data_IF_802532762146
#
_entry.id   IF_802532762146
#
_cell.length_a   1.000
_cell.length_b   1.000
_cell.length_c   1.000
_cell.angle_alpha   90.00
_cell.angle_beta   90.00
_cell.angle_gamma   90.00
#
_symmetry.space_group_name_H-M   'P 1'
#
loop_
_entity.id
_entity.type
_entity.pdbx_description
1 polymer ?
#
# COMPACT_ATOMS: atom_id res chain seq x y z
N UNK A 1 22.20 12.28 -7.58
CA UNK A 1 21.11 12.15 -7.11
C UNK A 1 20.46 12.38 -5.83
N UNK A 2 19.57 13.27 -5.71
CA UNK A 2 18.80 13.80 -4.43
C UNK A 2 17.21 12.43 -4.62
N UNK A 3 17.23 12.14 -3.23
CA UNK A 3 15.97 11.48 -3.15
C UNK A 3 15.44 12.14 -2.33
N UNK A 4 14.30 12.21 -1.95
CA UNK A 4 13.14 12.51 -0.77
C UNK A 4 12.43 10.98 -0.02
N UNK A 5 12.53 11.07 0.88
CA UNK A 5 11.87 9.99 1.74
C UNK A 5 10.47 10.79 2.58
N UNK A 6 9.34 10.27 2.39
CA UNK A 6 8.53 10.84 2.65
C UNK A 6 7.95 9.80 4.11
N UNK A 7 7.41 10.52 5.06
CA UNK A 7 7.20 9.93 6.35
C UNK A 7 5.85 10.32 6.63
N UNK A 8 4.86 10.00 6.34
CA UNK A 8 3.08 9.89 7.30
C UNK A 8 3.26 9.73 8.75
N UNK A 9 2.74 10.45 9.45
CA UNK A 9 2.89 10.17 10.74
C UNK A 9 1.30 10.59 11.47
N UNK A 10 0.38 9.56 12.07
CA UNK A 10 -0.38 9.52 12.66
C UNK A 10 -0.51 8.13 13.21
N UNK A 11 -0.34 8.22 14.69
CA UNK A 11 -0.70 7.44 15.88
C UNK A 11 -0.04 6.13 15.91
N UNK A 12 1.42 6.34 16.15
CA UNK A 12 2.29 5.35 15.61
C UNK A 12 3.42 5.62 16.01
N UNK A 13 3.28 6.16 17.73
CA UNK A 13 3.85 6.31 18.99
C UNK A 13 5.26 5.07 19.13
N UNK A 14 4.61 4.16 18.88
CA UNK A 14 5.15 2.85 19.21
C UNK A 14 6.25 2.62 18.10
N UNK A 15 6.31 3.16 17.11
CA UNK A 15 6.79 2.64 15.67
C UNK A 15 7.99 3.58 15.05
N UNK A 16 7.45 5.20 15.55
CA UNK A 16 8.27 6.36 15.05
C UNK A 16 9.55 5.98 14.85
N UNK A 17 9.93 5.60 15.97
CA UNK A 17 11.51 5.67 16.43
C UNK A 17 12.21 4.91 15.75
N UNK A 18 11.87 3.77 15.54
CA UNK A 18 12.39 2.77 14.34
C UNK A 18 12.13 3.12 13.16
N UNK A 19 10.89 3.57 12.46
CA UNK A 19 11.07 4.33 11.12
C UNK A 19 11.71 5.55 10.98
N UNK A 20 11.84 6.28 12.02
CA UNK A 20 12.90 7.76 11.67
C UNK A 20 14.27 7.22 11.63
N UNK A 21 14.54 6.33 12.42
CA UNK A 21 16.28 5.71 12.32
C UNK A 21 16.26 4.87 11.01
N UNK A 22 16.11 4.37 10.67
CA UNK A 22 15.84 3.61 9.73
C UNK A 22 15.91 3.89 8.68
N UNK A 23 15.62 5.73 8.02
CA UNK A 23 15.80 6.24 7.04
C UNK A 23 17.24 7.52 7.47
N UNK A 24 17.06 7.98 8.80
CA UNK A 24 18.62 8.69 9.31
C UNK A 24 19.70 8.18 8.97
N UNK A 25 19.82 6.50 9.05
CA UNK A 25 20.79 5.65 9.03
C UNK A 25 21.14 5.15 7.76
N UNK A 26 20.20 5.33 6.81
CA UNK A 26 20.71 5.08 5.06
C UNK A 26 22.26 5.36 4.86
N UNK A 27 22.97 4.68 3.87
CA UNK A 27 24.23 5.44 3.82
C UNK A 27 24.31 6.02 2.07
N UNK A 28 22.86 6.60 1.53
CA UNK A 28 23.14 7.22 0.49
C UNK A 28 22.68 8.76 0.83
N UNK A 29 23.82 9.70 0.78
CA UNK A 29 24.30 10.98 0.80
C UNK A 29 23.65 12.08 0.77
N UNK A 30 23.04 12.13 -0.69
CA UNK A 30 21.88 13.24 -0.71
C UNK A 30 20.25 13.04 -0.78
N UNK A 31 20.04 12.89 0.62
CA UNK A 31 18.73 12.73 0.97
C UNK A 31 18.06 13.69 1.83
N UNK A 32 16.39 14.26 0.94
CA UNK A 32 16.48 14.71 2.38
C UNK A 32 15.05 13.77 3.11
N UNK A 33 14.50 13.97 4.18
CA UNK A 33 13.58 13.52 5.09
C UNK A 33 12.07 14.18 5.05
N UNK A 34 10.79 14.10 4.36
CA UNK A 34 9.86 14.88 4.83
C UNK A 34 9.15 14.16 5.61
N UNK A 35 9.39 14.36 6.92
CA UNK A 35 7.93 13.61 8.10
C UNK A 35 6.61 15.22 8.00
N UNK A 36 5.46 14.36 7.83
CA UNK A 36 4.00 14.91 7.32
C UNK A 36 3.47 14.99 8.97
N UNK A 37 3.22 15.42 9.91
CA UNK A 37 2.29 15.42 10.87
C UNK A 37 0.88 15.71 10.54
N UNK A 38 0.04 14.17 10.42
CA UNK A 38 -1.21 14.55 10.01
C UNK A 38 -2.45 14.66 11.25
N UNK A 39 -1.91 16.09 12.13
CA UNK A 39 -1.78 16.01 13.69
C UNK A 39 -2.19 14.49 14.59
N UNK A 40 -1.17 14.00 14.80
CA UNK A 40 -1.15 12.79 15.24
C UNK A 40 -1.22 13.60 17.04
N UNK A 41 -2.43 12.66 17.37
CA UNK A 41 -3.07 12.99 18.56
C UNK A 41 -2.32 12.14 19.94
N UNK A 42 -0.62 11.53 19.56
CA UNK A 42 0.05 10.35 20.38
C UNK A 42 1.01 11.47 20.86
N UNK A 43 2.45 10.77 21.09
CA UNK A 43 3.40 11.17 21.32
C UNK A 43 4.69 11.43 20.44
N UNK A 44 4.17 10.45 19.15
CA UNK A 44 4.74 10.77 17.77
C UNK A 44 5.78 11.52 17.47
N UNK A 45 5.47 12.54 17.52
CA UNK A 45 6.04 13.68 17.37
C UNK A 45 6.66 14.52 18.14
N UNK A 46 6.99 14.29 19.59
CA UNK A 46 7.44 14.41 20.59
C UNK A 46 9.10 13.25 20.18
N UNK A 47 8.30 12.30 20.44
CA UNK A 47 9.73 11.19 19.85
C UNK A 47 10.43 11.14 18.92
N UNK A 48 9.77 11.99 17.68
CA UNK A 48 10.68 12.13 16.66
C UNK A 48 11.76 13.24 16.76
N UNK A 49 11.07 14.38 17.43
CA UNK A 49 11.91 15.63 17.67
C UNK A 49 13.19 15.30 18.51
N UNK A 50 12.88 14.26 19.60
CA UNK A 50 13.64 14.05 20.95
C UNK A 50 14.87 13.11 20.01
N UNK A 51 14.53 12.13 18.81
CA UNK A 51 15.72 11.67 17.87
C UNK A 51 16.27 12.54 17.24
N UNK A 52 15.31 13.62 16.23
CA UNK A 52 16.15 14.00 15.67
C UNK A 52 17.18 15.12 16.13
N UNK A 53 17.34 15.41 17.15
CA UNK A 53 18.51 16.07 17.97
C UNK A 53 19.54 15.39 17.81
N UNK A 54 19.64 14.08 17.80
CA UNK A 54 21.18 13.54 17.78
C UNK A 54 21.42 12.78 16.18
N UNK A 55 20.60 13.40 15.30
CA UNK A 55 21.26 13.57 13.41
C UNK A 55 21.03 14.83 13.25
N UNK A 56 22.38 16.21 13.21
CA UNK A 56 21.87 17.41 13.15
C UNK A 56 22.29 17.56 11.87
N UNK A 57 22.77 16.70 10.90
CA UNK A 57 23.30 16.54 9.50
C UNK A 57 22.49 16.56 8.67
N UNK A 58 21.30 15.73 9.10
CA UNK A 58 20.32 14.95 8.23
C UNK A 58 19.31 16.24 7.79
N UNK A 59 19.15 16.34 6.45
CA UNK A 59 18.42 17.63 5.96
C UNK A 59 16.83 16.86 6.15
N UNK A 60 16.52 17.52 7.17
CA UNK A 60 14.75 17.00 7.60
C UNK A 60 13.95 18.42 7.67
N UNK A 61 11.90 17.77 7.20
CA UNK A 61 11.66 18.83 7.43
C UNK A 61 10.01 18.05 8.15
N UNK A 62 10.04 19.24 8.66
CA UNK A 62 8.75 18.56 9.49
C UNK A 62 7.39 19.00 8.90
N UNK A 63 6.43 19.23 8.55
CA UNK A 63 5.17 19.16 7.80
C UNK A 63 3.76 19.35 8.53
N UNK A 64 3.26 19.70 9.03
CA UNK A 64 1.89 19.63 9.82
C UNK A 64 0.71 20.29 9.52
N UNK A 65 -0.13 19.37 9.39
CA UNK A 65 -1.53 19.24 9.15
C UNK A 65 -2.56 19.92 10.58
N UNK A 66 -3.09 20.89 10.43
CA UNK A 66 -4.00 21.58 10.79
C UNK A 66 -4.77 20.53 12.18
N UNK A 67 -5.41 20.10 11.44
CA UNK A 67 -6.64 18.99 11.61
C UNK A 67 -5.91 17.27 11.18
N UNK A 68 -6.44 16.34 11.22
CA UNK A 68 -6.13 15.03 10.05
C UNK A 68 -6.75 14.67 9.45
N UNK A 69 -5.90 14.59 8.12
CA UNK A 69 -6.36 14.78 6.81
C UNK A 69 -6.99 13.75 6.11
N UNK A 70 -5.73 12.64 6.89
CA UNK A 70 -5.68 11.10 6.53
C UNK A 70 -4.45 11.23 5.95
N UNK A 71 -4.18 9.65 5.24
CA UNK A 71 -2.97 9.00 4.69
C UNK A 71 -2.31 9.82 3.35
N UNK A 72 -3.62 9.96 2.40
CA UNK A 72 -3.38 9.93 1.16
C UNK A 72 -3.01 11.69 1.23
N UNK A 73 -3.70 12.33 1.91
CA UNK A 73 -3.33 14.05 2.18
C UNK A 73 -1.91 14.38 2.63
N UNK A 74 -1.45 13.04 3.50
CA UNK A 74 -0.22 13.24 4.25
C UNK A 74 0.84 12.68 3.28
N UNK A 75 0.80 11.92 2.47
CA UNK A 75 1.70 11.92 1.16
C UNK A 75 1.48 12.99 0.36
N UNK A 76 0.59 12.98 -0.45
CA UNK A 76 0.46 14.56 -1.11
C UNK A 76 1.15 15.42 -0.80
N UNK A 77 0.92 16.05 0.26
CA UNK A 77 1.62 17.51 0.69
C UNK A 77 3.36 16.61 0.90
N UNK A 78 3.43 15.77 1.48
CA UNK A 78 4.89 15.34 1.44
C UNK A 78 5.73 15.59 -0.31
N UNK A 79 4.54 15.02 -1.22
CA UNK A 79 4.91 14.74 -2.34
C UNK A 79 5.35 16.30 -3.11
N UNK A 80 4.68 17.14 -2.79
CA UNK A 80 4.15 18.65 -3.64
C UNK A 80 5.74 19.73 -2.46
N UNK A 81 5.88 19.19 -1.06
CA UNK A 81 7.08 19.49 -1.09
C UNK A 81 8.67 18.47 -0.74
N UNK A 82 8.33 18.02 -1.77
CA UNK A 82 9.96 17.28 -1.93
C UNK A 82 10.50 17.75 -3.24
N UNK A 83 11.73 17.72 -2.86
CA UNK A 83 12.47 18.58 -4.36
C UNK A 83 14.04 17.48 -4.85
N UNK A 84 13.80 16.16 -4.34
CA UNK A 84 14.55 15.48 -4.80
C UNK A 84 13.76 14.45 -6.18
N UNK A 85 14.72 13.78 -7.02
CA UNK A 85 14.32 14.34 -8.35
C UNK A 85 13.63 12.63 -8.33
N UNK A 86 13.73 11.82 -7.28
CA UNK A 86 12.78 10.28 -6.88
C UNK A 86 12.45 10.81 -5.58
N UNK A 87 11.39 10.15 -5.20
CA UNK A 87 10.24 9.81 -4.27
C UNK A 87 10.10 8.43 -3.55
N UNK A 88 10.54 8.24 -2.42
CA UNK A 88 10.18 6.74 -1.62
C UNK A 88 9.15 7.14 -0.43
N UNK A 89 8.45 6.75 -0.66
CA UNK A 89 7.37 6.41 1.10
C UNK A 89 7.47 5.92 1.57
N UNK A 90 7.54 6.07 3.04
CA UNK A 90 7.75 4.90 4.01
C UNK A 90 6.55 5.62 5.22
N UNK A 91 5.82 4.22 5.32
CA UNK A 91 4.86 4.49 6.39
C UNK A 91 5.32 4.49 7.57
N UNK A 92 4.64 5.58 8.73
CA UNK A 92 5.20 5.88 10.56
C UNK A 92 5.49 4.62 10.86
N UNK A 93 4.49 3.32 10.40
CA UNK A 93 4.80 2.13 11.24
C UNK A 93 5.71 1.16 10.77
N UNK A 94 6.39 1.16 9.70
CA UNK A 94 7.35 0.20 8.94
C UNK A 94 8.61 1.17 8.97
N UNK A 95 9.84 0.41 8.11
CA UNK A 95 10.51 0.80 8.35
C UNK A 95 11.60 0.41 6.98
N UNK A 96 12.73 1.06 6.53
CA UNK A 96 13.37 0.42 5.84
C UNK A 96 15.12 -0.18 6.10
N UNK A 97 15.58 -1.62 5.48
CA UNK A 97 16.16 -2.28 5.91
C UNK A 97 18.19 -1.21 5.49
N UNK A 98 18.63 -1.68 5.82
CA UNK A 98 20.16 -0.70 5.80
C UNK A 98 20.16 -0.77 4.00
N UNK A 99 21.02 -0.15 3.62
CA UNK A 99 21.29 0.40 2.29
C UNK A 99 20.07 0.33 1.32
N UNK A 100 19.00 0.34 1.77
CA UNK A 100 17.80 0.35 0.85
C UNK A 100 17.83 1.76 -0.24
N UNK A 101 18.18 2.96 0.47
CA UNK A 101 18.27 3.91 -0.73
C UNK A 101 19.17 3.68 -1.64
N UNK A 102 20.25 3.35 -0.98
CA UNK A 102 21.38 3.37 -2.31
C UNK A 102 21.56 2.28 -2.98
N UNK A 103 20.69 1.28 -2.98
CA UNK A 103 20.45 0.07 -3.62
C UNK A 103 19.29 0.63 -4.88
N UNK A 104 18.14 1.19 -4.09
CA UNK A 104 17.67 1.81 -4.86
C UNK A 104 17.92 2.97 -6.33
N UNK A 105 18.62 4.05 -5.45
CA UNK A 105 19.86 5.23 -6.58
C UNK A 105 20.29 4.14 -7.56
N UNK A 106 21.02 3.31 -6.79
CA UNK A 106 21.89 2.70 -7.77
C UNK A 106 21.37 1.71 -8.98
N UNK A 107 20.39 1.62 -8.74
CA UNK A 107 19.47 0.40 -10.26
C UNK A 107 18.62 1.50 -11.01
N UNK A 108 18.17 2.78 -10.26
CA UNK A 108 17.57 4.07 -11.23
C UNK A 108 18.66 4.81 -11.60
N UNK A 109 19.80 5.17 -11.66
CA UNK A 109 20.91 5.72 -12.23
C UNK A 109 21.44 4.48 -13.50
N UNK A 110 21.40 3.17 -13.18
CA UNK A 110 21.91 2.06 -14.49
C UNK A 110 20.63 1.80 -15.24
N UNK A 111 19.53 2.28 -14.76
CA UNK A 111 18.12 1.90 -15.67
C UNK A 111 17.99 3.06 -16.38
N UNK A 112 17.49 4.43 -15.68
CA UNK A 112 17.09 5.70 -15.81
C UNK A 112 15.57 5.13 -15.52
N UNK A 113 15.16 4.14 -15.05
CA UNK A 113 13.68 4.05 -14.87
C UNK A 113 12.57 4.97 -13.91
N UNK A 114 11.56 5.20 -14.41
CA UNK A 114 10.75 6.47 -13.99
C UNK A 114 10.36 5.76 -12.41
N UNK A 115 10.09 4.13 -12.09
CA UNK A 115 9.65 3.59 -11.10
C UNK A 115 10.32 2.34 -10.90
N UNK A 116 11.12 2.31 -9.40
CA UNK A 116 12.00 0.91 -9.53
C UNK A 116 11.17 0.45 -7.75
N UNK A 117 11.22 -0.57 -8.39
CA UNK A 117 10.27 -1.91 -7.56
C UNK A 117 11.00 -2.73 -6.41
N UNK A 118 10.86 -3.02 -5.51
CA UNK A 118 11.64 -3.72 -4.50
C UNK A 118 10.32 -4.74 -3.68
N UNK A 119 11.44 -5.75 -3.55
CA UNK A 119 10.66 -6.59 -2.93
C UNK A 119 10.72 -6.44 -0.72
N UNK A 120 9.54 -6.93 -0.14
CA UNK A 120 9.62 -6.64 1.32
C UNK A 120 9.55 -7.77 2.44
N UNK A 121 9.74 -7.90 3.51
CA UNK A 121 9.41 -8.59 4.68
C UNK A 121 8.31 -8.42 5.35
N UNK A 122 7.03 -8.92 5.58
CA UNK A 122 6.19 -9.18 6.11
C UNK A 122 7.16 -9.70 7.93
N UNK A 123 6.15 -8.63 8.97
CA UNK A 123 7.28 -9.08 10.07
C UNK A 123 5.94 -9.15 10.89
N UNK A 124 5.73 -9.85 11.85
CA UNK A 124 5.68 -9.88 13.30
C UNK A 124 6.35 -10.47 14.28
N UNK A 125 6.08 -10.22 15.48
CA UNK A 125 6.95 -10.28 16.84
C UNK A 125 7.43 -11.56 16.63
N UNK A 126 7.76 -12.72 16.17
CA UNK A 126 8.50 -13.41 16.08
C UNK A 126 9.04 -14.35 14.74
N UNK A 127 8.46 -13.79 13.81
CA UNK A 127 8.57 -13.99 12.51
C UNK A 127 8.84 -13.70 11.71
N UNK A 128 9.48 -13.40 10.28
CA UNK A 128 9.68 -12.29 9.47
C UNK A 128 9.70 -12.97 7.94
N UNK A 129 8.67 -13.18 7.23
CA UNK A 129 8.40 -13.79 5.83
C UNK A 129 8.69 -12.66 4.45
N UNK A 130 10.07 -13.18 3.53
CA UNK A 130 10.11 -12.35 2.44
C UNK A 130 8.38 -12.45 1.38
N UNK A 131 8.54 -11.45 1.05
CA UNK A 131 7.44 -11.29 0.31
C UNK A 131 7.75 -10.69 -1.31
N UNK A 132 7.73 -11.40 -2.14
CA UNK A 132 7.88 -11.19 -3.51
C UNK A 132 7.09 -11.31 -4.48
N UNK A 133 6.70 -10.38 -4.96
CA UNK A 133 5.44 -10.11 -5.82
C UNK A 133 5.46 -10.56 -7.31
N UNK A 134 5.03 -10.16 -7.93
CA UNK A 134 4.79 -10.64 -9.24
C UNK A 134 5.46 -9.59 -10.40
N UNK A 135 5.88 -9.57 -11.46
CA UNK A 135 6.74 -8.42 -11.72
C UNK A 135 7.00 -8.51 -13.57
N UNK A 136 6.37 -7.67 -13.99
CA UNK A 136 7.42 -7.36 -15.29
C UNK A 136 8.56 -6.11 -15.43
N UNK A 137 8.83 -6.29 -16.83
CA UNK A 137 10.02 -5.07 -17.01
C UNK A 137 8.90 -3.97 -17.92
N UNK A 138 7.92 -4.75 -18.40
CA UNK A 138 7.05 -3.65 -19.15
C UNK A 138 6.51 -2.88 -18.26
N UNK A 139 5.75 -1.68 -18.18
CA UNK A 139 5.24 -0.85 -17.59
C UNK A 139 3.90 -1.29 -17.41
N UNK A 140 3.40 -1.18 -18.73
CA UNK A 140 2.01 -1.40 -18.92
C UNK A 140 1.82 -3.11 -18.75
N UNK A 141 2.22 -3.82 -18.72
CA UNK A 141 1.96 -5.09 -18.65
C UNK A 141 2.41 -5.12 -16.42
N UNK A 142 2.97 -4.71 -15.97
CA UNK A 142 3.21 -4.53 -14.80
C UNK A 142 1.58 -3.72 -14.08
N UNK A 143 1.55 -2.41 -14.73
CA UNK A 143 0.22 -2.06 -14.15
C UNK A 143 -1.03 -2.89 -14.23
N UNK A 144 -0.89 -3.99 -15.20
CA UNK A 144 -1.64 -5.14 -15.32
C UNK A 144 -1.89 -5.97 -14.02
N UNK A 145 -0.56 -6.58 -13.67
CA UNK A 145 -0.19 -7.49 -12.50
C UNK A 145 -1.05 -6.86 -11.19
N UNK A 146 -0.57 -5.49 -10.99
CA UNK A 146 -1.06 -4.35 -9.90
C UNK A 146 -2.19 -4.35 -9.96
N UNK A 147 -3.53 -4.28 -11.00
CA UNK A 147 -4.73 -3.97 -11.10
C UNK A 147 -5.40 -5.08 -11.04
N UNK A 148 -4.84 -6.47 -11.81
CA UNK A 148 -5.51 -7.87 -11.43
C UNK A 148 -5.54 -7.82 -9.49
N UNK A 149 -4.05 -7.37 -9.00
CA UNK A 149 -4.22 -8.04 -7.39
C UNK A 149 -2.95 -9.19 -7.64
N UNK A 150 -2.58 -9.30 -8.78
CA UNK A 150 -1.34 -10.46 -8.68
C UNK A 150 -0.39 -10.34 -7.67
N UNK A 151 -0.06 -8.59 -7.38
CA UNK A 151 1.07 -8.32 -6.61
C UNK A 151 0.09 -7.20 -5.84
N UNK A 152 1.05 -6.48 -4.89
CA UNK A 152 0.96 -5.88 -3.70
C UNK A 152 1.14 -4.21 -4.44
N UNK A 153 0.14 -3.62 -4.55
CA UNK A 153 0.30 -2.37 -5.17
C UNK A 153 0.81 -1.12 -4.49
N UNK A 154 1.51 -1.53 -3.09
CA UNK A 154 1.98 -0.28 -2.02
C UNK A 154 3.07 0.44 -2.89
N UNK A 155 2.55 2.00 -2.96
CA UNK A 155 3.24 2.75 -2.93
C UNK A 155 4.48 2.98 -2.43
N UNK A 156 5.02 2.50 -1.53
CA UNK A 156 6.09 2.13 -0.27
C UNK A 156 6.90 1.00 -1.10
N UNK A 157 6.78 0.28 -1.83
CA UNK A 157 7.23 -0.81 -2.39
C UNK A 157 8.31 -0.35 -3.96
N UNK A 158 8.29 1.29 -3.69
CA UNK A 158 8.38 1.62 -4.96
C UNK A 158 9.19 3.08 -4.66
N UNK A 159 10.38 3.10 -5.38
CA UNK A 159 11.00 4.80 -5.51
C UNK A 159 10.31 4.95 -6.95
N UNK A 160 9.83 5.89 -6.92
CA UNK A 160 9.22 7.33 -7.63
C UNK A 160 9.33 8.22 -8.64
N UNK A 161 10.13 8.29 -9.12
CA UNK A 161 10.58 9.43 -10.42
C UNK A 161 8.96 10.71 -10.00
N UNK A 162 9.73 11.96 -8.99
CA UNK A 162 9.10 12.94 -8.95
C UNK A 162 8.28 13.40 -10.19
N UNK A 163 8.90 13.48 -11.70
CA UNK A 163 8.10 13.95 -12.71
C UNK A 163 7.16 13.13 -12.80
N UNK A 164 7.34 11.87 -12.61
CA UNK A 164 6.23 11.19 -13.43
C UNK A 164 4.83 11.41 -12.51
N UNK A 165 4.68 11.76 -11.53
CA UNK A 165 3.44 12.61 -10.28
C UNK A 165 2.81 13.62 -11.28
N UNK A 166 4.03 14.62 -11.87
CA UNK A 166 3.83 16.06 -12.62
C UNK A 166 3.06 16.07 -14.00
N UNK A 167 3.54 14.77 -14.35
CA UNK A 167 3.49 14.62 -16.06
C UNK A 167 2.19 13.36 -16.73
N UNK A 168 1.66 12.66 -14.98
CA UNK A 168 0.81 11.92 -15.48
C UNK A 168 -0.71 12.73 -14.72
N UNK A 169 -0.66 13.87 -14.12
CA UNK A 169 -1.18 14.13 -13.10
C UNK A 169 -2.08 13.25 -12.06
N UNK A 170 -1.28 12.20 -11.68
CA UNK A 170 -1.50 11.19 -10.86
C UNK A 170 -0.94 11.63 -9.38
N UNK A 171 -1.81 11.70 -8.32
CA UNK A 171 -1.28 11.92 -6.89
C UNK A 171 -2.38 10.79 -5.98
N UNK A 172 -2.00 11.23 -4.37
CA UNK A 172 -2.76 10.46 -3.50
C UNK A 172 -4.00 11.22 -3.96
N UNK A 173 -5.36 10.89 -3.63
CA UNK A 173 -6.75 11.51 -4.00
C UNK A 173 -7.02 11.42 -2.33
N UNK A 174 -7.47 12.82 -1.65
CA UNK A 174 -7.59 12.97 -0.63
C UNK A 174 -8.68 12.68 0.07
N UNK A 175 -9.11 12.11 0.88
CA UNK A 175 -10.64 11.67 1.67
C UNK A 175 -10.53 9.81 1.50
N UNK A 176 -9.40 9.60 0.21
CA UNK A 176 -9.54 7.66 -0.12
C UNK A 176 -8.28 6.95 0.52
N UNK A 177 -8.28 7.03 2.04
CA UNK A 177 -6.95 6.37 2.48
C UNK A 177 -7.57 4.92 2.95
N UNK A 178 -8.53 3.99 2.48
CA UNK A 178 -8.33 2.94 2.47
C UNK A 178 -8.28 2.89 0.40
N UNK A 179 -7.40 1.91 0.17
CA UNK A 179 -6.83 1.33 -1.40
C UNK A 179 -6.24 2.73 -2.04
N UNK A 180 -6.00 3.36 -1.55
CA UNK A 180 -5.11 5.19 -2.47
C UNK A 180 -3.71 4.34 -3.07
N UNK A 181 -2.98 2.96 -2.53
CA UNK A 181 -2.11 2.27 -3.13
C UNK A 181 -1.99 1.71 -4.58
N UNK A 182 -3.71 0.84 -4.60
CA UNK A 182 -4.19 0.55 -5.44
C UNK A 182 -4.80 1.52 -6.22
N UNK A 183 -5.62 2.93 -6.29
CA UNK A 183 -5.65 3.70 -6.80
C UNK A 183 -4.60 4.40 -7.78
N UNK A 184 -2.99 4.60 -6.94
CA UNK A 184 -2.39 5.11 -7.74
C UNK A 184 -1.16 4.56 -7.98
N UNK A 185 -0.76 3.06 -7.80
CA UNK A 185 0.44 2.66 -8.41
C UNK A 185 0.41 2.02 -9.70
N UNK A 186 -0.54 1.39 -10.28
CA UNK A 186 -1.42 1.14 -11.11
C UNK A 186 -1.05 1.79 -12.09
N UNK A 187 -2.35 3.02 -11.95
CA UNK A 187 -1.62 4.37 -12.85
C UNK A 187 -0.75 4.87 -13.19
N UNK A 188 0.67 5.05 -12.10
CA UNK A 188 1.67 5.53 -12.22
C UNK A 188 2.09 4.47 -13.45
N UNK A 189 1.92 3.45 -13.08
CA UNK A 189 3.05 2.27 -13.57
C UNK A 189 2.69 2.60 -15.74
N UNK A 190 1.19 2.60 -15.50
CA UNK A 190 0.82 2.64 -16.77
C UNK A 190 1.82 4.03 -17.07
N UNK A 191 1.42 5.09 -16.95
CA UNK A 191 2.28 5.99 -17.72
C UNK A 191 4.03 5.78 -17.63
N UNK A 192 4.19 5.42 -16.68
CA UNK A 192 6.29 5.13 -16.76
C UNK A 192 6.55 5.24 -18.22
N UNK A 193 7.68 5.27 -18.13
CA UNK A 193 8.19 4.76 -19.91
C UNK A 193 9.23 3.46 -19.55
N UNK A 194 9.80 3.45 -18.17
CA UNK A 194 10.46 2.39 -18.01
C UNK A 194 10.60 2.50 -16.15
N UNK A 195 10.48 0.68 -16.11
CA UNK A 195 10.77 0.20 -14.59
C UNK A 195 11.35 -0.65 -14.58
N UNK A 196 12.29 -0.74 -13.39
CA UNK A 196 13.27 -1.34 -12.27
C UNK A 196 12.60 -2.04 -11.49
N UNK A 197 13.18 -3.44 -10.93
CA UNK A 197 13.56 -3.83 -9.76
C UNK A 197 14.88 -3.62 -8.89
N UNK A 198 15.39 -3.77 -8.01
CA UNK A 198 16.23 -4.18 -7.01
C UNK A 198 15.31 -5.41 -6.34
N UNK A 199 15.99 -6.45 -7.21
CA UNK A 199 15.34 -8.48 -6.44
C UNK A 199 15.95 -8.57 -5.18
N UNK A 200 15.80 -7.31 -3.97
CA UNK A 200 15.74 -7.73 -2.56
C UNK A 200 14.57 -7.24 -1.67
N UNK A 201 14.62 -7.81 -0.65
CA UNK A 201 13.97 -7.16 0.56
C UNK A 201 14.74 -6.11 1.19
N UNK A 202 13.76 -4.24 0.91
CA UNK A 202 14.40 -3.27 1.17
C UNK A 202 13.45 -2.55 2.25
N UNK A 203 12.18 -3.35 2.14
CA UNK A 203 11.39 -3.01 3.24
C UNK A 203 10.81 -3.55 4.21
N UNK A 204 10.63 -3.46 5.13
CA UNK A 204 9.64 -4.44 6.48
C UNK A 204 8.61 -3.73 6.85
N UNK A 205 7.32 -4.61 6.35
CA UNK A 205 5.88 -3.90 6.25
C UNK A 205 5.64 -4.78 8.05
N UNK A 206 5.19 -3.76 8.97
CA UNK A 206 5.58 -4.06 10.18
C UNK A 206 3.87 -4.88 10.41
N UNK A 207 3.38 -6.13 10.75
CA UNK A 207 2.15 -6.55 11.34
C UNK A 207 1.71 -6.96 12.13
N UNK A 208 2.46 -5.80 13.37
CA UNK A 208 1.77 -6.05 15.17
C UNK A 208 1.13 -4.64 14.98
N UNK A 209 0.74 -4.50 14.19
CA UNK A 209 -0.14 -2.45 14.35
C UNK A 209 -1.24 -3.34 14.10
N UNK A 210 -1.96 -3.47 15.16
CA UNK A 210 -3.70 -3.34 15.66
C UNK A 210 -4.59 -2.32 15.02
N UNK A 211 -3.74 -1.25 14.87
CA UNK A 211 -4.89 -0.08 14.92
C UNK A 211 -4.55 0.51 13.13
N UNK A 212 -4.12 -0.59 12.75
CA UNK A 212 -3.55 -0.47 11.08
C UNK A 212 -5.07 -0.76 10.20
N UNK A 213 -5.43 0.23 9.38
CA UNK A 213 -6.62 0.63 8.32
C UNK A 213 -6.83 -1.43 7.61
N UNK A 214 -6.54 -1.96 7.60
CA UNK A 214 -6.73 -3.07 7.03
C UNK A 214 -7.27 -3.78 7.63
N UNK A 215 -7.35 -3.71 8.97
CA UNK A 215 -8.02 -5.11 9.62
C UNK A 215 -9.48 -5.68 9.72
N UNK A 216 -9.99 -3.85 9.91
CA UNK A 216 -11.40 -4.34 10.05
C UNK A 216 -12.09 -2.62 9.13
N UNK A 217 -12.77 -3.64 7.58
CA UNK A 217 -13.56 -2.42 7.01
C UNK A 217 -14.58 -1.96 7.78
N UNK A 218 -14.35 -0.65 7.91
CA UNK A 218 -15.70 0.57 8.56
C UNK A 218 -16.20 1.03 7.18
N UNK A 219 -17.92 1.08 7.23
CA UNK A 219 -18.53 1.44 6.14
C UNK A 219 -17.94 2.60 5.31
N UNK A 220 -16.82 3.52 6.10
CA UNK A 220 -16.46 4.85 5.39
C UNK A 220 -15.49 4.47 4.46
N UNK A 221 -14.95 3.22 5.06
CA UNK A 221 -13.82 2.36 4.30
C UNK A 221 -14.19 1.67 3.19
N UNK A 222 -15.38 0.87 3.07
CA UNK A 222 -15.67 0.17 2.04
C UNK A 222 -16.08 1.31 1.12
N UNK A 223 -16.75 2.03 1.72
CA UNK A 223 -17.47 3.60 0.18
C UNK A 223 -16.51 3.99 0.22
N UNK A 224 -15.32 4.44 0.20
CA UNK A 224 -13.67 4.68 0.00
C UNK A 224 -13.31 3.74 -1.15
N UNK A 225 -13.11 2.84 -0.60
CA UNK A 225 -12.73 1.50 -1.90
C UNK A 225 -13.76 1.60 -3.04
N UNK A 226 -15.07 1.32 -2.97
CA UNK A 226 -15.86 1.56 -4.18
C UNK A 226 -15.30 2.76 -5.02
N UNK A 227 -15.05 4.02 -4.33
CA UNK A 227 -14.91 5.09 -4.99
C UNK A 227 -13.58 5.05 -6.06
N UNK A 228 -12.76 4.35 -5.32
CA UNK A 228 -11.33 3.81 -5.23
C UNK A 228 -11.15 2.57 -6.97
N UNK A 229 -12.79 1.85 -6.84
CA UNK A 229 -12.61 1.00 -7.80
C UNK A 229 -13.40 1.90 -9.09
N UNK A 230 -14.37 2.65 -8.98
CA UNK A 230 -15.23 3.39 -9.80
C UNK A 230 -13.92 4.15 -10.44
N UNK A 231 -13.01 4.93 -9.70
CA UNK A 231 -12.29 5.53 -10.30
C UNK A 231 -11.05 4.70 -11.55
N UNK A 232 -10.49 3.63 -10.75
CA UNK A 232 -9.76 2.73 -11.70
C UNK A 232 -10.76 1.93 -12.89
N UNK A 233 -11.88 2.41 -12.73
CA UNK A 233 -13.02 1.41 -14.12
C UNK A 233 -13.12 2.90 -15.19
N UNK A 234 -13.24 3.41 -14.70
CA UNK A 234 -13.49 4.51 -15.70
C UNK A 234 -11.81 5.18 -16.16
N UNK A 235 -10.45 4.47 -15.85
CA UNK A 235 -9.86 5.46 -16.41
C UNK A 235 -9.07 4.13 -17.11
N UNK A 236 -9.27 2.87 -16.88
CA UNK A 236 -8.83 1.74 -17.38
C UNK A 236 -9.92 0.80 -18.73
N UNK A 237 -11.02 1.29 -18.37
CA UNK A 237 -12.25 0.22 -19.19
C UNK A 237 -12.02 0.53 -20.59
N UNK A 238 -11.64 1.51 -21.01
CA UNK A 238 -10.93 2.21 -22.71
C UNK A 238 -9.82 1.18 -23.24
N UNK A 239 -9.17 0.85 -22.41
CA UNK A 239 -7.89 0.41 -22.16
C UNK A 239 -8.17 -1.06 -22.47
N UNK A 240 -8.42 -2.12 -23.98
CA UNK A 240 -8.96 -2.91 -24.09
C UNK A 240 -7.48 -4.21 -23.68
N UNK A 241 -6.45 -3.94 -22.92
CA UNK A 241 -5.41 -4.61 -22.84
C UNK A 241 -5.75 -4.90 -21.47
N UNK A 242 -6.40 -3.85 -20.60
CA UNK A 242 -6.43 -3.78 -19.02
C UNK A 242 -7.48 -4.66 -18.45
N UNK A 243 -8.79 -4.50 -19.63
CA UNK A 243 -10.04 -5.29 -18.93
C UNK A 243 -10.32 -6.58 -18.49
N UNK A 244 -9.18 -7.44 -18.71
CA UNK A 244 -9.26 -8.72 -17.91
C UNK A 244 -8.49 -8.66 -16.70
N UNK A 245 -7.87 -7.91 -16.62
CA UNK A 245 -6.83 -7.34 -15.51
C UNK A 245 -7.79 -7.00 -14.54
N UNK A 246 -8.68 -5.73 -14.65
CA UNK A 246 -9.66 -4.94 -14.55
C UNK A 246 -10.54 -5.75 -13.61
N UNK A 247 -11.63 -6.59 -14.17
CA UNK A 247 -12.16 -7.18 -14.10
C UNK A 247 -11.62 -8.42 -13.07
N UNK A 248 -10.70 -8.97 -13.01
CA UNK A 248 -10.32 -9.66 -11.74
C UNK A 248 -9.72 -8.96 -10.56
N UNK A 249 -9.30 -7.95 -10.79
CA UNK A 249 -9.04 -6.64 -9.29
C UNK A 249 -10.16 -6.35 -9.13
N UNK A 250 -11.53 -5.73 -9.66
CA UNK A 250 -12.42 -5.73 -9.39
C UNK A 250 -13.10 -6.94 -8.51
N UNK A 251 -13.36 -8.10 -9.14
CA UNK A 251 -14.05 -9.41 -8.42
C UNK A 251 -12.77 -9.71 -7.01
N UNK A 252 -11.75 -9.67 -6.76
CA UNK A 252 -10.82 -9.38 -5.90
C UNK A 252 -11.27 -8.82 -4.94
N UNK A 253 -11.34 -7.84 -5.26
CA UNK A 253 -11.58 -6.24 -4.11
C UNK A 253 -12.91 -6.75 -3.49
N UNK A 254 -14.04 -6.60 -4.35
CA UNK A 254 -15.62 -7.16 -3.55
C UNK A 254 -15.60 -8.21 -3.10
N UNK A 255 -14.90 -9.11 -3.47
CA UNK A 255 -15.24 -10.36 -2.31
C UNK A 255 -14.30 -10.41 -1.94
N UNK A 256 -13.15 -9.81 -1.25
CA UNK A 256 -12.39 -9.82 -0.27
C UNK A 256 -13.13 -8.85 0.58
N UNK A 257 -13.81 -7.12 0.61
CA UNK A 257 -14.32 -6.95 0.96
C UNK A 257 -15.68 -7.29 1.71
N UNK A 258 -16.45 -8.22 1.12
CA UNK A 258 -17.31 -9.17 1.11
C UNK A 258 -17.52 -9.98 2.43
N UNK A 259 -16.53 -10.54 2.12
CA UNK A 259 -15.97 -12.12 3.16
C UNK A 259 -15.66 -11.15 4.35
N UNK A 260 -14.96 -9.39 4.53
CA UNK A 260 -14.84 -9.19 5.70
C UNK A 260 -15.86 -8.24 6.48
N UNK A 261 -16.89 -7.73 5.59
CA UNK A 261 -18.02 -7.16 6.08
C UNK A 261 -18.98 -7.54 7.13
N UNK A 262 -19.92 -6.58 7.83
CA UNK A 262 -20.89 -6.89 8.29
C UNK A 262 -22.06 -7.26 7.35
N UNK A 263 -22.74 -8.18 7.48
CA UNK A 263 -24.21 -8.41 6.94
C UNK A 263 -24.84 -7.25 6.89
N UNK A 264 -25.23 -6.34 7.41
CA UNK A 264 -25.90 -5.09 7.21
C UNK A 264 -25.37 -4.34 6.13
N UNK A 265 -23.76 -4.62 5.70
CA UNK A 265 -23.33 -4.08 4.65
C UNK A 265 -23.14 -4.51 3.30
N UNK A 266 -23.66 -5.90 3.19
CA UNK A 266 -23.53 -5.95 1.85
C UNK A 266 -24.07 -5.48 0.78
N UNK A 267 -25.51 -4.65 0.68
CA UNK A 267 -25.93 -3.91 -0.24
C UNK A 267 -24.87 -2.82 -0.44
N UNK A 268 -24.24 -2.26 0.35
CA UNK A 268 -23.36 -1.50 0.15
C UNK A 268 -22.16 -2.20 -0.85
N UNK A 269 -21.41 -3.10 -0.44
CA UNK A 269 -20.45 -3.92 -0.77
C UNK A 269 -20.66 -4.18 -2.35
N UNK A 270 -22.28 -4.24 -2.38
CA UNK A 270 -22.74 -4.80 -3.49
C UNK A 270 -22.72 -3.89 -4.65
N UNK A 271 -22.61 -2.51 -4.59
CA UNK A 271 -22.85 -1.26 -5.46
C UNK A 271 -21.45 -1.31 -5.81
N UNK A 272 -20.23 -2.01 -5.56
CA UNK A 272 -19.02 -1.90 -6.05
C UNK A 272 -18.99 -2.39 -7.36
N UNK A 273 -18.35 -2.08 -8.53
CA UNK A 273 -18.37 -2.22 -9.66
C UNK A 273 -17.68 -3.41 -9.93
N UNK A 274 -18.20 -4.52 -10.53
CA UNK A 274 -17.65 -5.92 -11.03
C UNK A 274 -17.41 -5.94 -12.48
N UNK A 275 -16.93 -6.04 -13.23
CA UNK A 275 -17.02 -6.66 -14.79
C UNK A 275 -17.71 -8.16 -14.89
N UNK A 276 -18.69 -8.28 -15.69
CA UNK A 276 -18.72 -10.18 -16.27
C UNK A 276 -18.30 -10.29 -17.08
N UNK A 277 -17.65 -11.54 -17.67
CA UNK A 277 -18.34 -12.79 -16.68
C UNK A 277 -17.22 -12.52 -15.34
N UNK A 278 -17.44 -13.44 -13.74
CA UNK A 278 -16.75 -13.33 -12.91
C UNK A 278 -15.19 -13.79 -13.15
N UNK A 279 -14.46 -13.11 -12.92
CA UNK A 279 -12.58 -13.73 -13.14
C UNK A 279 -12.34 -13.47 -11.45
N UNK A 280 -11.94 -14.80 -11.55
CA UNK A 280 -11.21 -15.63 -10.22
C UNK A 280 -9.86 -15.83 -10.40
N UNK A 281 -9.46 -15.44 -11.60
CA UNK A 281 -7.83 -15.83 -11.28
C UNK A 281 -6.73 -15.11 -10.11
N UNK A 282 -6.89 -14.21 -9.53
CA UNK A 282 -6.29 -13.61 -8.66
C UNK A 282 -6.97 -14.12 -7.50
N UNK A 283 -7.97 -14.86 -7.34
CA UNK A 283 -8.60 -15.27 -5.97
C UNK A 283 -7.92 -16.86 -5.62
N UNK A 284 -7.99 -16.67 -4.20
CA UNK A 284 -7.13 -17.79 -3.20
C UNK A 284 -8.46 -18.89 -3.81
N UNK A 285 -8.42 -20.33 -2.95
CA UNK A 285 -9.32 -21.43 -3.47
C UNK A 285 -10.62 -20.96 -2.07
N UNK A 286 -10.53 -20.12 -1.13
CA UNK A 286 -11.24 -19.90 -0.43
C UNK A 286 -12.55 -18.18 -1.00
N UNK A 287 -11.93 -17.66 -1.97
CA UNK A 287 -12.41 -16.62 -2.25
C UNK A 287 -13.24 -16.55 -3.57
N UNK A 288 -13.06 -18.00 -4.20
CA UNK A 288 -13.97 -18.22 -5.28
C UNK A 288 -15.14 -18.60 -5.24
N UNK A 289 -15.66 -19.31 -3.78
CA UNK A 289 -17.11 -19.96 -3.22
C UNK A 289 -17.69 -18.60 -3.52
N UNK A 290 -17.03 -17.33 -2.32
CA UNK A 290 -17.48 -16.50 -1.93
C UNK A 290 -18.01 -15.77 -2.94
N UNK A 291 -17.04 -15.35 -4.22
CA UNK A 291 -17.62 -14.68 -5.29
C UNK A 291 -18.76 -15.11 -5.87
N UNK A 292 -18.81 -16.31 -6.59
CA UNK A 292 -19.82 -17.32 -7.10
C UNK A 292 -21.35 -17.02 -6.14
N UNK A 293 -21.28 -17.35 -4.98
CA UNK A 293 -22.20 -16.95 -4.07
C UNK A 293 -22.88 -15.31 -4.12
N UNK A 294 -22.08 -14.47 -3.95
CA UNK A 294 -21.96 -12.85 -4.13
C UNK A 294 -22.59 -12.54 -5.79
N UNK A 295 -22.46 -13.36 -6.62
CA UNK A 295 -22.77 -13.21 -8.10
C UNK A 295 -24.24 -13.88 -8.59
N UNK A 296 -24.26 -15.19 -7.88
CA UNK A 296 -25.70 -15.12 -7.97
C UNK A 296 -26.71 -15.08 -6.95
N UNK A 297 -26.39 -13.73 -6.09
CA UNK A 297 -26.89 -13.25 -4.30
C UNK A 297 -27.17 -14.23 -3.78
N UNK A 298 -26.65 -15.23 -3.03
CA UNK A 298 -27.07 -16.10 -2.22
C UNK A 298 -26.09 -15.42 -0.84
N UNK A 299 -27.09 -14.29 -0.77
CA UNK A 299 -26.63 -13.69 0.22
C UNK A 299 -26.53 -14.48 1.81
N UNK A 300 -27.59 -15.24 2.03
CA UNK A 300 -27.31 -16.24 3.53
C UNK A 300 -26.80 -17.00 3.07
N UNK A 301 -26.16 -18.19 2.22
CA UNK A 301 -25.06 -19.07 2.49
C UNK A 301 -23.67 -17.90 2.35
N UNK A 302 -23.75 -17.26 1.49
CA UNK A 302 -22.59 -15.93 1.44
C UNK A 302 -22.19 -15.53 2.95
N UNK A 303 -23.22 -15.53 3.92
CA UNK A 303 -22.81 -15.02 5.33
C UNK A 303 -22.01 -15.88 6.14
N UNK A 304 -23.32 -17.29 5.65
CA UNK A 304 -22.83 -18.37 6.71
C UNK A 304 -21.18 -18.73 6.35
N UNK A 305 -20.88 -18.96 5.14
CA UNK A 305 -19.31 -19.06 4.29
C UNK A 305 -18.34 -18.04 5.02
N UNK A 306 -19.05 -17.26 5.17
CA UNK A 306 -18.05 -16.01 5.40
C UNK A 306 -17.27 -16.03 7.10
N UNK A 307 -18.81 -16.06 7.69
CA UNK A 307 -18.82 -16.75 9.35
C UNK A 307 -17.39 -17.81 9.70
N UNK A 308 -18.06 -19.11 8.65
CA UNK A 308 -16.74 -20.11 9.19
C UNK A 308 -15.90 -19.85 8.85
N UNK A 309 -14.99 -19.06 7.71
CA UNK A 309 -14.29 -18.82 6.89
C UNK A 309 -13.10 -17.90 8.05
N UNK A 310 -13.54 -16.74 8.74
CA UNK A 310 -12.86 -15.90 9.69
C UNK A 310 -12.88 -16.75 10.72
N UNK A 311 -13.83 -17.37 11.61
CA UNK A 311 -13.31 -18.35 12.17
C UNK A 311 -12.35 -19.85 12.38
N UNK A 312 -11.80 -20.02 10.99
CA UNK A 312 -11.38 -20.95 10.49
C UNK A 312 -9.66 -20.63 10.40
N UNK A 313 -9.43 -19.30 10.36
CA UNK A 313 -8.71 -18.07 10.53
C UNK A 313 -8.05 -17.90 11.24
N UNK A 314 -8.90 -17.98 12.43
CA UNK A 314 -8.89 -17.31 13.91
C UNK A 314 -7.87 -18.33 14.40
N UNK A 315 -8.85 -20.09 14.15
CA UNK A 315 -8.01 -21.19 14.97
C UNK A 315 -6.70 -21.16 14.36
N UNK A 316 -6.17 -21.53 13.09
CA UNK A 316 -5.32 -21.34 11.92
C UNK A 316 -4.12 -20.69 12.62
N UNK A 317 -4.58 -19.14 13.06
CA UNK A 317 -3.57 -17.94 13.64
C UNK A 317 -2.92 -18.85 15.01
N UNK A 318 -3.84 -18.96 16.23
CA UNK A 318 -4.03 -19.81 17.39
C UNK A 318 -3.24 -20.80 17.40
N UNK A 319 -3.21 -21.60 16.83
CA UNK A 319 -2.43 -22.74 16.12
C UNK A 319 -1.30 -22.54 15.84
N UNK A 320 -1.02 -21.68 14.84
CA UNK A 320 0.31 -21.67 14.85
C UNK A 320 1.24 -20.59 15.87
N UNK A 321 0.73 -20.16 16.44
CA UNK A 321 0.61 -18.98 17.64
C UNK A 321 1.28 -20.63 18.89
N UNK A 322 0.51 -21.56 19.64
CA UNK A 322 0.98 -22.76 19.89
C UNK A 322 1.85 -23.12 18.78
N UNK A 323 2.15 -24.05 18.23
CA UNK A 323 3.02 -24.49 17.35
C UNK A 323 4.85 -23.89 17.61
N UNK A 324 5.24 -22.41 18.34
CA UNK A 324 6.48 -22.08 19.31
C UNK A 324 6.34 -22.04 20.14
N UNK A 325 5.45 -22.56 21.40
CA UNK A 325 5.80 -23.01 22.79
C UNK A 325 5.95 -24.07 22.76
N UNK A 326 6.87 -24.89 22.23
CA UNK A 326 7.17 -26.60 22.98
C UNK A 326 8.32 -26.53 21.85
#
# INVERSE_FOLDING_TARGET
MKLSVIVPIYGVEKYIARCAKSVLEQTHVETELIFVDDASPDKSMSILRDLLVRYPKCQTIILRHATNRGLAAARRTGIEAATGEYIVSLDGDDYLLPNALELLAAEAQKTNADLVGMDCYFEWDKQRNRYRGMWSSNPQEYSRILLSGHTLPGVCLHMIRKDLYTRSGIVPVEGLNNGEDYLTTPRLSWYANSIARVEQPLYCYTQTNTSSISHSPSRTHITQLIRVVEILTTFFIDKSECVDALRAGQWLKKTDTIMRAKKADYDLVNTMPALYPINTDSMNLFQRPAAWLMAHKQWTLLYLYSQSYNVLLEIVQILKGRRKKC
#
